data_IF_419224583374
#
_entry.id   IF_419224583374
#
_cell.length_a   1.000
_cell.length_b   1.000
_cell.length_c   1.000
_cell.angle_alpha   90.00
_cell.angle_beta   90.00
_cell.angle_gamma   90.00
#
_symmetry.space_group_name_H-M   'P 1'
#
loop_
_entity.id
_entity.type
_entity.pdbx_description
1 polymer ?
#
# COMPACT_ATOMS: atom_id res chain seq x y z
N UNK A 1 -0.55 9.03 -16.33
CA UNK A 1 -0.82 8.38 -15.20
C UNK A 1 -0.18 8.86 -14.27
N UNK A 2 -0.49 9.26 -13.16
CA UNK A 2 0.73 9.37 -12.11
C UNK A 2 -0.03 9.02 -10.34
N UNK A 3 -0.04 7.84 -10.39
CA UNK A 3 -0.55 7.68 -9.35
C UNK A 3 0.45 6.80 -8.01
N UNK A 4 -0.18 6.52 -6.62
CA UNK A 4 0.10 5.81 -5.34
C UNK A 4 2.03 6.38 -5.91
N UNK A 5 2.59 5.40 -6.06
CA UNK A 5 4.38 5.83 -6.05
C UNK A 5 4.61 6.78 -7.08
N UNK A 6 3.87 7.06 -7.99
CA UNK A 6 4.12 7.88 -9.38
C UNK A 6 3.69 9.29 -8.87
N UNK A 7 2.41 9.71 -7.95
CA UNK A 7 2.41 10.81 -7.17
C UNK A 7 3.03 11.12 -5.94
N UNK A 8 3.82 9.56 -5.55
CA UNK A 8 5.10 9.69 -4.16
C UNK A 8 6.05 10.86 -4.92
N UNK A 9 6.72 10.51 -6.11
CA UNK A 9 7.94 10.67 -6.35
C UNK A 9 7.71 12.59 -6.79
N UNK A 10 6.34 12.62 -7.57
CA UNK A 10 6.09 13.87 -7.66
C UNK A 10 5.59 14.92 -6.62
N UNK A 11 5.08 14.23 -5.55
CA UNK A 11 4.59 15.27 -4.33
C UNK A 11 6.30 16.11 -4.07
N UNK A 12 7.34 15.19 -4.15
CA UNK A 12 8.63 16.34 -3.65
C UNK A 12 9.16 17.18 -4.74
N UNK A 13 8.14 17.40 -5.71
CA UNK A 13 8.45 18.71 -7.07
C UNK A 13 7.78 19.77 -6.07
N UNK A 14 8.75 21.08 -6.63
CA UNK A 14 8.64 22.41 -6.61
C UNK A 14 6.91 22.96 -6.80
N UNK A 15 6.57 21.91 -8.17
CA UNK A 15 5.48 21.91 -9.19
C UNK A 15 5.24 20.73 -9.65
N UNK A 16 4.07 20.28 -9.85
CA UNK A 16 3.11 18.86 -10.40
C UNK A 16 2.37 19.86 -11.41
N UNK A 17 2.28 19.41 -12.19
CA UNK A 17 1.32 19.73 -13.55
C UNK A 17 0.38 17.82 -13.64
N UNK A 18 -0.82 18.34 -13.60
CA UNK A 18 -1.67 17.42 -14.08
C UNK A 18 -2.60 17.75 -15.23
N UNK A 19 -2.88 17.10 -16.28
CA UNK A 19 -3.84 17.54 -17.60
C UNK A 19 -5.06 17.10 -17.28
N UNK A 20 -5.98 17.95 -17.37
CA UNK A 20 -7.16 17.19 -17.17
C UNK A 20 -7.68 15.38 -17.20
N UNK A 21 -7.12 15.15 -17.78
CA UNK A 21 -7.53 13.35 -18.21
C UNK A 21 -6.23 12.96 -17.95
N UNK A 22 -5.75 13.40 -16.79
CA UNK A 22 -5.00 12.50 -15.92
C UNK A 22 -5.32 12.05 -15.22
N UNK A 23 -5.34 10.57 -14.61
CA UNK A 23 -5.19 9.76 -13.22
C UNK A 23 -4.41 10.03 -12.26
N UNK A 24 -4.86 10.27 -11.19
CA UNK A 24 -3.49 10.71 -10.02
C UNK A 24 -4.00 10.06 -8.67
N UNK A 25 -4.01 10.15 -7.78
CA UNK A 25 -4.08 9.70 -6.15
C UNK A 25 -4.05 8.28 -5.99
N UNK A 26 -4.34 8.00 -5.57
CA UNK A 26 -3.93 6.62 -4.94
C UNK A 26 -3.31 6.12 -4.02
N UNK A 27 -3.43 7.04 -3.31
CA UNK A 27 -2.51 7.68 -1.84
C UNK A 27 -2.75 6.82 -1.11
N UNK A 28 -1.43 6.26 -0.91
CA UNK A 28 -2.06 4.50 0.28
C UNK A 28 -0.88 3.17 -0.11
N UNK A 29 -0.67 2.23 0.55
CA UNK A 29 0.28 1.14 0.60
C UNK A 29 -0.92 0.37 1.00
N UNK A 30 -0.47 -0.94 -0.09
CA UNK A 30 -1.02 -2.48 0.34
C UNK A 30 0.00 -3.25 -0.16
N UNK A 31 -0.56 -4.33 0.80
CA UNK A 31 0.30 -5.63 0.39
C UNK A 31 -0.90 -6.59 0.39
N UNK A 32 -1.05 -7.36 -0.94
CA UNK A 32 -1.83 -8.22 -1.45
C UNK A 32 -1.08 -9.51 -1.31
N UNK A 33 -1.85 -10.47 -0.65
CA UNK A 33 -1.32 -11.99 -0.33
C UNK A 33 -2.54 -12.98 -0.91
N UNK A 34 -2.33 -14.17 -1.34
CA UNK A 34 -3.15 -14.96 -1.76
C UNK A 34 -2.99 -16.19 -1.02
N UNK A 35 -3.85 -16.98 -0.50
CA UNK A 35 -3.85 -18.67 0.09
C UNK A 35 -4.18 -19.45 -0.44
N UNK A 36 -3.48 -20.02 -1.04
CA UNK A 36 -4.23 -21.99 -2.22
C UNK A 36 -3.83 -22.63 -1.10
N UNK A 37 -4.06 -22.34 0.15
CA UNK A 37 -4.36 -23.84 0.88
C UNK A 37 -5.36 -24.40 0.95
N UNK A 38 -6.08 -24.12 0.14
CA UNK A 38 -7.88 -24.94 0.03
C UNK A 38 -7.59 -25.35 -1.43
N UNK A 39 -6.94 -24.97 -2.08
CA UNK A 39 -6.50 -25.28 -3.48
C UNK A 39 -5.81 -26.76 -3.55
N UNK A 40 -4.66 -26.92 -2.69
CA UNK A 40 -3.42 -27.53 -2.74
C UNK A 40 -4.06 -28.59 -2.09
N UNK A 41 -4.75 -28.86 -0.95
CA UNK A 41 -5.57 -29.79 -0.32
C UNK A 41 -6.54 -30.54 -1.39
N UNK A 42 -7.35 -29.78 -2.00
CA UNK A 42 -7.93 -30.24 -3.29
C UNK A 42 -7.76 -31.35 -4.16
N UNK A 43 -5.90 -31.04 -4.58
CA UNK A 43 -5.59 -32.01 -5.50
C UNK A 43 -4.42 -32.92 -4.42
N UNK A 44 -4.68 -33.05 -3.33
CA UNK A 44 -3.81 -33.86 -2.81
C UNK A 44 -1.92 -33.47 -2.75
N UNK A 45 -2.05 -31.90 -2.65
CA UNK A 45 -0.88 -31.40 -2.62
C UNK A 45 -0.60 -30.93 -1.30
N UNK A 46 0.46 -31.47 -0.63
CA UNK A 46 0.77 -31.10 0.71
C UNK A 46 2.42 -29.76 0.98
N UNK A 47 1.69 -28.59 1.23
CA UNK A 47 3.32 -27.37 1.71
C UNK A 47 3.76 -27.74 2.78
N UNK A 48 5.33 -28.15 2.61
CA UNK A 48 5.74 -28.12 4.00
C UNK A 48 7.19 -27.30 3.84
N UNK A 49 7.31 -26.11 5.21
CA UNK A 49 7.76 -25.16 5.26
C UNK A 49 9.17 -25.88 6.36
N UNK A 50 10.40 -25.85 5.69
CA UNK A 50 11.44 -26.40 7.11
C UNK A 50 12.16 -25.04 7.08
N UNK A 51 12.17 -23.83 7.94
CA UNK A 51 12.63 -22.66 8.82
C UNK A 51 13.69 -23.04 9.42
N UNK A 52 14.26 -21.36 8.97
CA UNK A 52 15.35 -20.89 10.35
C UNK A 52 14.55 -20.21 11.37
N UNK A 53 13.26 -20.11 11.40
CA UNK A 53 12.63 -19.39 12.47
C UNK A 53 11.11 -19.13 12.61
N UNK A 54 10.39 -18.80 13.04
CA UNK A 54 8.78 -18.97 13.08
C UNK A 54 8.31 -17.87 12.82
N UNK A 55 8.93 -16.97 12.27
CA UNK A 55 8.19 -15.86 10.66
C UNK A 55 8.90 -16.07 9.37
N UNK A 56 9.94 -16.69 9.34
CA UNK A 56 10.57 -16.76 8.07
C UNK A 56 9.87 -17.24 6.96
N UNK A 57 8.37 -17.55 7.32
CA UNK A 57 7.63 -17.85 5.53
C UNK A 57 6.26 -17.76 6.42
N UNK A 58 6.23 -16.00 6.93
CA UNK A 58 5.03 -15.28 7.01
C UNK A 58 4.95 -14.60 5.45
N UNK A 59 3.83 -14.64 5.46
CA UNK A 59 3.02 -14.58 3.65
C UNK A 59 3.23 -15.23 2.86
N UNK A 60 3.93 -16.95 3.17
CA UNK A 60 3.63 -18.06 2.44
C UNK A 60 1.78 -17.82 1.97
N UNK A 61 2.07 -18.43 0.57
CA UNK A 61 0.74 -18.26 -0.31
C UNK A 61 -0.27 -20.24 0.16
N UNK A 62 0.97 -20.81 1.06
CA UNK A 62 0.40 -22.08 1.71
C UNK A 62 -0.29 -22.53 2.52
N UNK A 63 -0.07 -21.61 3.14
CA UNK A 63 -0.83 -21.30 4.76
C UNK A 63 -1.49 -20.14 4.99
N UNK A 64 -2.79 -20.51 6.07
CA UNK A 64 -3.10 -19.50 6.72
C UNK A 64 -2.08 -18.17 7.50
N UNK A 65 -1.92 -17.13 6.74
CA UNK A 65 -1.43 -16.18 7.65
C UNK A 65 -1.94 -16.02 9.21
N UNK A 66 -1.39 -15.98 9.93
CA UNK A 66 -1.66 -15.61 11.26
C UNK A 66 -1.94 -14.32 11.87
N UNK A 67 -2.31 -14.32 13.21
CA UNK A 67 -3.08 -12.90 13.51
C UNK A 67 -1.80 -11.71 13.90
N UNK A 68 -0.38 -12.45 14.60
CA UNK A 68 0.34 -11.67 14.86
C UNK A 68 1.00 -11.72 13.71
N UNK A 69 1.47 -12.65 12.67
CA UNK A 69 1.96 -12.25 11.03
C UNK A 69 1.51 -10.92 10.30
N UNK A 70 -0.17 -10.56 10.41
CA UNK A 70 -0.94 -9.86 10.35
C UNK A 70 -0.35 -8.78 11.00
N UNK A 71 -0.38 -8.66 11.95
CA UNK A 71 0.11 -7.25 12.57
C UNK A 71 1.53 -6.92 12.17
N UNK A 72 2.26 -7.58 12.01
CA UNK A 72 3.77 -7.01 11.71
C UNK A 72 3.62 -6.37 10.27
N UNK A 73 3.02 -7.27 8.96
CA UNK A 73 2.51 -6.78 8.11
C UNK A 73 2.07 -5.55 8.29
N UNK A 74 1.12 -4.78 9.01
CA UNK A 74 -0.11 -4.37 9.35
C UNK A 74 1.15 -3.12 9.68
N UNK A 75 2.08 -3.21 11.05
CA UNK A 75 2.65 -2.21 11.41
C UNK A 75 3.77 -1.46 10.09
N UNK A 76 3.89 -2.25 9.23
CA UNK A 76 4.86 -2.17 8.02
C UNK A 76 4.16 -1.37 7.01
N UNK A 77 2.75 -2.14 6.92
CA UNK A 77 2.12 -0.74 5.75
C UNK A 77 1.72 0.55 6.60
N UNK A 78 1.51 0.44 8.07
CA UNK A 78 0.95 1.54 8.41
C UNK A 78 2.23 2.43 8.36
N UNK A 79 3.23 2.12 9.26
CA UNK A 79 4.98 3.11 8.44
C UNK A 79 5.31 3.53 7.36
N UNK A 80 4.59 2.46 6.30
CA UNK A 80 4.93 3.51 4.47
C UNK A 80 4.22 4.46 4.45
N UNK A 81 3.01 4.03 5.03
CA UNK A 81 1.94 4.91 4.78
C UNK A 81 1.99 6.51 5.59
N UNK A 82 2.39 6.47 6.39
CA UNK A 82 2.70 7.40 7.47
C UNK A 82 3.84 8.39 6.87
N UNK A 83 4.67 7.50 6.10
CA UNK A 83 5.77 8.36 5.53
C UNK A 83 5.21 8.79 3.99
N UNK A 84 4.55 8.35 3.56
CA UNK A 84 3.48 8.61 2.05
C UNK A 84 2.74 10.02 2.43
N UNK A 85 1.99 10.09 3.72
CA UNK A 85 1.33 11.21 4.20
C UNK A 85 2.28 12.19 4.38
N UNK A 86 3.04 12.39 5.20
CA UNK A 86 4.76 13.30 5.49
C UNK A 86 5.24 13.69 4.33
N UNK A 87 5.57 13.18 3.06
CA UNK A 87 5.62 13.48 1.93
C UNK A 87 4.95 14.17 1.36
N UNK A 88 3.35 14.08 1.53
CA UNK A 88 2.33 14.96 0.51
C UNK A 88 2.35 16.16 1.49
N UNK A 89 2.27 15.83 2.79
CA UNK A 89 2.56 16.97 3.59
C UNK A 89 3.53 18.00 3.54
N UNK A 90 4.75 17.71 2.89
CA UNK A 90 6.10 18.89 2.93
C UNK A 90 5.79 19.18 1.13
N UNK A 91 5.18 18.21 0.65
CA UNK A 91 4.99 18.93 -0.89
C UNK A 91 3.84 19.75 -1.30
N UNK A 92 2.90 19.63 -0.03
CA UNK A 92 1.37 20.57 -0.17
C UNK A 92 1.28 20.96 1.13
N UNK A 93 2.08 22.29 0.92
CA UNK A 93 2.26 22.87 2.38
C UNK A 93 0.77 23.87 2.81
N UNK A 94 0.02 23.98 2.11
CA UNK A 94 -1.91 24.61 2.42
C UNK A 94 -2.25 23.67 3.13
N UNK A 95 -1.97 22.18 3.23
CA UNK A 95 -2.90 21.27 3.41
C UNK A 95 -2.57 20.89 4.72
N UNK A 96 -3.68 20.57 5.89
CA UNK A 96 -3.06 19.77 7.58
C UNK A 96 -3.46 18.66 6.96
N UNK A 97 -2.32 18.07 7.68
CA UNK A 97 -1.99 16.49 8.45
C UNK A 97 -3.98 15.59 8.24
N UNK A 98 -4.88 16.26 8.72
CA UNK A 98 -6.19 15.95 8.64
C UNK A 98 -6.94 16.23 7.44
N UNK A 99 -6.88 16.83 6.55
CA UNK A 99 -6.88 16.83 5.44
C UNK A 99 -6.31 15.79 4.45
N UNK A 100 -5.13 15.77 4.44
CA UNK A 100 -4.46 15.06 3.59
C UNK A 100 -5.06 13.68 4.11
N UNK A 101 -5.26 12.79 5.55
CA UNK A 101 -5.43 12.02 6.03
C UNK A 101 -7.13 11.30 5.16
N UNK A 102 -7.86 12.43 4.88
CA UNK A 102 -9.17 12.05 4.30
C UNK A 102 -8.88 12.14 3.23
N UNK A 103 -8.43 12.69 2.28
CA UNK A 103 -7.79 12.32 0.80
C UNK A 103 -7.02 11.21 0.44
N UNK A 104 -6.35 10.61 1.33
CA UNK A 104 -5.37 9.54 1.61
C UNK A 104 -5.92 8.64 1.69
N UNK A 105 -7.14 8.01 1.20
CA UNK A 105 -7.97 7.38 1.85
C UNK A 105 -7.62 5.50 0.60
N UNK A 106 -6.66 6.02 -0.42
CA UNK A 106 -6.50 4.82 -1.13
C UNK A 106 -7.32 4.99 -2.57
N UNK A 107 -8.15 5.96 -2.82
CA UNK A 107 -8.87 6.10 -3.88
C UNK A 107 -8.12 6.85 -4.66
N UNK A 108 -8.29 6.55 -6.48
CA UNK A 108 -8.17 7.59 -7.04
C UNK A 108 -8.60 8.85 -7.85
N UNK A 109 -7.98 9.95 -8.12
CA UNK A 109 -8.46 11.09 -8.82
C UNK A 109 -8.28 11.90 -10.22
N UNK A 110 -9.47 12.42 -10.66
CA UNK A 110 -8.92 12.63 -12.07
C UNK A 110 -8.60 14.13 -11.40
N UNK A 111 -7.71 14.23 -13.04
CA UNK A 111 -6.50 15.54 -12.69
C UNK A 111 -7.27 16.82 -12.34
N UNK A 112 -8.82 16.79 -12.57
CA UNK A 112 -9.39 17.82 -12.37
C UNK A 112 -10.11 18.19 -10.90
N UNK A 113 -9.99 16.87 -10.49
CA UNK A 113 -10.21 16.85 -8.99
C UNK A 113 -9.28 16.93 -8.06
N UNK A 114 -7.99 16.53 -8.37
CA UNK A 114 -6.89 16.72 -7.61
C UNK A 114 -5.86 18.35 -8.22
N UNK A 115 -6.53 18.98 -8.67
CA UNK A 115 -6.01 20.32 -8.75
C UNK A 115 -6.22 21.34 -7.31
#
# INVERSE_FOLDING_TARGET
>A
LGTSGGYYIAAAADKVLAHPSSVTGSIGVIMLTVNAKGLLEKIGVEATAVTSGPRKDMGSPFRTMTVEERAIFQGLIDSFYQRFLTIVQEGRTNLQMEQIKRLADGRIYTGEQAK
#
